data_IF_675480023955
#
_entry.id   IF_675480023955
#
_cell.length_a   1.000
_cell.length_b   1.000
_cell.length_c   1.000
_cell.angle_alpha   90.00
_cell.angle_beta   90.00
_cell.angle_gamma   90.00
#
_symmetry.space_group_name_H-M   'P 1'
#
loop_
_entity.id
_entity.type
_entity.pdbx_description
1 polymer ?
#
# COMPACT_ATOMS: atom_id res chain seq x y z
N UNK A 1 -3.08 5.96 -16.99
CA UNK A 1 -3.14 4.44 -16.65
C UNK A 1 -2.84 5.08 -15.24
N UNK A 2 -3.27 4.68 -13.96
CA UNK A 2 -3.06 4.40 -12.76
C UNK A 2 -1.88 4.24 -12.40
N UNK A 3 -1.36 5.38 -11.48
CA UNK A 3 0.12 4.53 -10.99
C UNK A 3 -0.10 4.01 -9.54
N UNK A 4 0.22 2.89 -8.62
CA UNK A 4 -0.06 3.03 -7.76
C UNK A 4 1.59 2.26 -6.82
N UNK A 5 1.80 2.46 -5.62
CA UNK A 5 3.04 2.59 -4.94
C UNK A 5 2.41 1.40 -3.89
N UNK A 6 3.20 0.47 -3.73
CA UNK A 6 2.74 -1.04 -2.58
C UNK A 6 4.37 -0.56 -1.86
N UNK A 7 3.73 -0.46 -0.41
CA UNK A 7 4.55 -0.06 0.83
C UNK A 7 4.51 -1.26 1.95
N UNK A 8 5.44 -2.42 1.85
CA UNK A 8 5.37 -3.20 2.61
C UNK A 8 6.31 -3.86 3.20
N UNK A 9 7.17 -4.29 4.37
CA UNK A 9 8.41 -5.07 4.48
C UNK A 9 8.22 -6.22 3.93
N UNK A 10 7.79 -6.79 3.69
CA UNK A 10 7.38 -8.62 3.21
C UNK A 10 7.55 -8.88 1.52
N UNK A 11 8.51 -9.44 1.03
CA UNK A 11 8.86 -9.02 -0.30
C UNK A 11 7.77 -9.84 -0.84
N UNK A 12 7.42 -10.96 -0.63
CA UNK A 12 6.37 -11.34 -1.14
C UNK A 12 5.09 -11.21 -1.43
N UNK A 13 4.82 -10.36 -0.16
CA UNK A 13 3.39 -9.39 -0.87
C UNK A 13 3.89 -8.51 -1.87
N UNK A 14 4.97 -7.76 -1.80
CA UNK A 14 5.37 -6.77 -2.74
C UNK A 14 5.03 -7.44 -3.93
N UNK A 15 5.98 -8.67 -3.91
CA UNK A 15 5.63 -9.07 -5.57
C UNK A 15 4.59 -9.42 -6.12
N UNK A 16 3.50 -10.12 -5.15
CA UNK A 16 2.18 -10.35 -5.30
C UNK A 16 1.18 -9.38 -6.25
N UNK A 17 1.33 -7.91 -5.27
CA UNK A 17 0.64 -7.58 -5.09
C UNK A 17 1.12 -6.49 -6.91
N UNK A 18 2.15 -6.23 -6.58
CA UNK A 18 2.71 -6.08 -8.05
C UNK A 18 2.03 -6.61 -9.36
N UNK A 19 2.38 -8.15 -9.25
CA UNK A 19 2.00 -8.97 -10.32
C UNK A 19 0.51 -8.83 -10.81
N UNK A 20 -0.33 -8.69 -9.44
CA UNK A 20 -1.73 -8.31 -9.75
C UNK A 20 -2.07 -7.44 -10.34
N UNK A 21 -1.46 -5.84 -9.76
CA UNK A 21 -2.12 -4.52 -10.19
C UNK A 21 -1.02 -4.54 -12.07
N UNK A 22 -0.42 -5.27 -12.17
CA UNK A 22 0.37 -5.09 -13.63
C UNK A 22 -0.46 -6.27 -14.11
N UNK A 23 -1.22 -6.81 -13.95
CA UNK A 23 -1.94 -7.96 -14.81
C UNK A 23 -3.04 -6.89 -15.13
N UNK A 24 -3.82 -6.16 -14.13
CA UNK A 24 -5.33 -5.46 -14.35
C UNK A 24 -4.80 -4.25 -15.28
N UNK A 25 -3.87 -4.03 -15.62
CA UNK A 25 -3.50 -2.50 -16.03
C UNK A 25 -2.78 -1.43 -15.40
N UNK A 26 -2.27 -1.62 -14.10
CA UNK A 26 -1.83 -0.41 -13.53
C UNK A 26 -0.45 -0.36 -13.71
N UNK A 27 0.09 0.17 -13.59
CA UNK A 27 1.80 0.80 -13.22
C UNK A 27 1.63 0.55 -11.67
N UNK A 28 2.91 -0.16 -11.33
CA UNK A 28 3.17 -0.42 -9.88
C UNK A 28 4.30 -0.36 -9.41
N UNK A 29 4.31 0.21 -9.01
CA UNK A 29 6.55 0.23 -8.18
C UNK A 29 6.08 -0.31 -6.60
N UNK A 30 6.98 -0.98 -6.03
CA UNK A 30 7.19 -1.14 -4.72
C UNK A 30 8.51 -1.62 -4.02
N UNK A 31 7.93 -0.46 -2.74
CA UNK A 31 9.14 -0.28 -1.88
C UNK A 31 8.79 -0.79 -0.47
N UNK A 32 9.69 -1.44 0.17
CA UNK A 32 9.91 -1.81 2.03
C UNK A 32 9.78 -0.90 2.41
N UNK A 33 10.50 0.63 2.71
CA UNK A 33 10.18 1.62 4.24
C UNK A 33 9.68 2.85 3.93
N UNK A 34 9.32 3.25 4.84
CA UNK A 34 9.13 4.57 4.49
C UNK A 34 10.18 6.02 3.60
N UNK A 35 11.09 5.36 3.90
CA UNK A 35 12.37 6.03 3.49
C UNK A 35 12.53 5.73 1.92
N UNK A 36 12.10 5.09 1.41
CA UNK A 36 11.91 4.53 -0.17
C UNK A 36 10.75 4.82 -0.61
N UNK A 37 9.71 5.02 0.22
CA UNK A 37 8.39 5.36 0.07
C UNK A 37 8.24 6.99 -0.12
N UNK A 38 9.35 7.67 0.99
CA UNK A 38 9.07 9.03 0.56
C UNK A 38 9.93 9.74 -1.13
N UNK A 39 11.12 9.16 -1.00
CA UNK A 39 11.62 9.07 -1.82
C UNK A 39 11.21 8.55 -3.16
N UNK A 40 10.53 7.97 -3.29
CA UNK A 40 9.95 7.34 -5.04
C UNK A 40 8.96 8.79 -5.02
N UNK A 41 7.99 9.14 -3.95
CA UNK A 41 6.50 10.05 -4.57
C UNK A 41 7.54 11.12 -4.48
N UNK A 42 8.98 11.56 -4.16
CA UNK A 42 8.71 13.05 -4.75
C UNK A 42 9.83 12.79 -6.18
N UNK A 43 9.52 11.48 -6.59
CA UNK A 43 10.23 11.82 -8.02
C UNK A 43 8.85 11.19 -9.42
N UNK A 44 7.92 10.36 -8.86
CA UNK A 44 6.99 9.72 -9.20
C UNK A 44 5.64 10.47 -8.83
N UNK A 45 4.38 11.10 -9.72
CA UNK A 45 3.30 11.03 -9.13
C UNK A 45 2.16 9.09 -9.02
N UNK A 46 1.93 9.05 -7.67
CA UNK A 46 1.11 8.28 -7.67
C UNK A 46 0.06 8.49 -7.69
N UNK A 47 -1.16 7.70 -7.93
CA UNK A 47 -2.57 7.61 -7.70
C UNK A 47 -3.14 7.31 -6.10
N UNK A 48 -2.17 6.45 -5.84
CA UNK A 48 -2.66 5.50 -4.75
C UNK A 48 -1.54 4.69 -3.71
N UNK A 49 -1.68 4.85 -2.99
CA UNK A 49 -0.17 3.64 -1.91
C UNK A 49 -1.03 2.55 -1.65
N UNK A 50 -0.29 1.67 -1.45
CA UNK A 50 -1.02 0.31 -0.86
C UNK A 50 -0.40 0.29 0.51
N UNK A 51 -0.31 0.86 1.40
CA UNK A 51 0.45 0.24 2.73
C UNK A 51 -0.17 -1.04 4.31
N UNK A 52 1.47 -1.48 4.02
CA UNK A 52 1.63 -2.65 5.38
C UNK A 52 0.52 -1.71 6.55
N UNK A 53 0.18 -1.60 7.69
CA UNK A 53 0.18 -0.90 8.47
C UNK A 53 1.14 -0.80 9.53
N UNK A 54 2.29 -1.66 9.46
CA UNK A 54 3.20 -1.19 10.24
C UNK A 54 4.28 -0.17 9.68
N UNK A 55 3.63 -0.03 8.41
CA UNK A 55 4.79 1.15 7.66
C UNK A 55 4.12 2.47 7.67
N UNK A 56 4.89 3.55 7.69
CA UNK A 56 4.57 4.75 7.86
C UNK A 56 4.20 5.45 6.40
N UNK A 57 2.83 5.69 6.32
CA UNK A 57 2.63 6.36 4.73
C UNK A 57 2.90 7.85 4.74
N UNK A 58 3.84 8.14 3.69
CA UNK A 58 4.68 9.38 3.35
C UNK A 58 2.97 10.78 3.26
N UNK A 59 3.65 11.49 3.97
CA UNK A 59 2.34 12.58 3.60
C UNK A 59 2.41 13.22 2.59
N UNK A 60 2.19 13.16 1.28
CA UNK A 60 2.05 13.45 -0.05
C UNK A 60 0.28 13.78 -0.63
N UNK A 61 0.14 13.67 0.24
CA UNK A 61 -1.52 14.15 -0.25
C UNK A 61 -2.14 12.97 -0.73
N UNK A 62 -1.43 11.77 -0.99
CA UNK A 62 -2.00 10.62 -1.89
C UNK A 62 -3.07 10.05 -0.91
N UNK A 63 -3.99 9.49 -1.58
CA UNK A 63 -5.34 8.74 -1.11
C UNK A 63 -4.09 6.81 -0.90
N UNK A 64 -4.38 6.06 0.39
CA UNK A 64 -3.66 5.11 0.71
C UNK A 64 -4.86 4.51 1.23
N UNK A 65 -4.52 3.00 0.52
CA UNK A 65 -5.81 1.82 1.65
C UNK A 65 -4.14 0.86 2.23
N UNK A 66 -4.82 0.58 3.78
CA UNK A 66 -3.66 0.27 4.73
C UNK A 66 -3.82 -1.60 4.42
N UNK A 67 -3.36 -2.30 4.83
CA UNK A 67 -3.23 -3.57 4.57
C UNK A 67 -2.42 -4.25 6.30
N UNK A 68 -2.93 -5.44 6.64
CA UNK A 68 -3.07 -5.75 8.15
C UNK A 68 -2.88 -7.27 8.04
N UNK A 69 -2.35 -7.84 8.58
CA UNK A 69 -2.76 -9.11 8.90
C UNK A 69 -3.29 -9.37 10.35
N UNK A 70 -3.88 -8.62 10.92
CA UNK A 70 -4.46 -8.16 11.77
C UNK A 70 -6.31 -7.97 11.40
N UNK A 71 -7.29 -8.72 11.58
CA UNK A 71 -8.43 -8.86 11.00
C UNK A 71 -9.94 -7.87 11.68
N UNK A 72 -8.69 -7.28 13.30
CA UNK A 72 -9.74 -7.21 14.32
C UNK A 72 -10.44 -5.69 13.66
N UNK A 73 -11.63 -5.61 14.65
CA UNK A 73 -12.15 -4.12 14.32
C UNK A 73 -10.92 -3.15 14.86
N UNK A 74 -10.51 -3.06 15.38
CA UNK A 74 -9.56 -2.19 16.12
C UNK A 74 -8.45 -1.62 14.98
N UNK A 75 -8.30 -2.69 14.96
CA UNK A 75 -7.29 -2.32 13.47
C UNK A 75 -7.60 -1.48 12.35
N UNK A 76 -9.07 -2.14 11.93
CA UNK A 76 -9.74 -0.85 11.12
C UNK A 76 -10.04 0.50 11.05
N UNK A 77 -10.76 -0.11 12.62
CA UNK A 77 -10.66 1.68 12.89
C UNK A 77 -9.66 2.49 13.20
N UNK A 78 -8.29 1.81 13.94
CA UNK A 78 -6.76 2.74 13.49
C UNK A 78 -6.84 3.03 12.83
N UNK A 79 -6.55 2.23 11.17
CA UNK A 79 -6.46 2.94 10.07
C UNK A 79 -7.12 3.86 9.25
N UNK A 80 -8.66 4.01 9.41
CA UNK A 80 -9.57 5.28 9.30
C UNK A 80 -9.32 6.02 9.86
N UNK A 81 -9.16 5.96 11.10
CA UNK A 81 -8.74 7.04 11.76
C UNK A 81 -7.07 7.77 10.86
N UNK A 82 -6.44 7.44 10.83
CA UNK A 82 -5.47 7.31 10.37
C UNK A 82 -5.44 8.16 9.06
N UNK A 83 -6.37 7.88 8.04
CA UNK A 83 -6.77 8.94 7.21
C UNK A 83 -6.93 7.54 6.28
N UNK A 84 -6.54 6.27 6.52
CA UNK A 84 -7.07 4.98 5.06
C UNK A 84 -8.10 5.18 4.33
N UNK A 85 -8.11 5.09 3.18
CA UNK A 85 -9.70 4.97 2.23
C UNK A 85 -10.01 4.04 2.67
N UNK A 86 -9.69 2.81 2.78
CA UNK A 86 -9.69 1.25 3.15
C UNK A 86 -9.16 0.31 3.90
N UNK A 87 -9.38 -0.71 4.44
CA UNK A 87 -8.17 -1.55 5.03
C UNK A 87 -8.74 -2.91 4.16
N UNK A 88 -7.69 -3.92 3.92
CA UNK A 88 -7.56 -4.74 3.10
C UNK A 88 -6.92 -5.87 4.25
N UNK A 89 -6.63 -7.11 4.63
CA UNK A 89 -6.46 -7.86 5.05
C UNK A 89 -5.56 -8.73 4.84
N UNK A 90 -4.57 -9.45 4.71
CA UNK A 90 -3.39 -10.48 4.45
C UNK A 90 -3.79 -11.64 5.51
N UNK A 91 -3.92 -13.06 4.60
CA UNK A 91 -2.74 -13.35 2.92
C UNK A 91 -4.18 -12.57 1.95
N UNK A 92 -3.70 -11.85 0.87
CA UNK A 92 -4.44 -11.41 -0.18
C UNK A 92 -5.05 -12.73 -0.69
N UNK A 93 -6.56 -12.40 -1.04
CA UNK A 93 -6.99 -13.98 -2.18
C UNK A 93 -6.57 -12.91 -3.45
N UNK A 94 -5.41 -13.49 -3.84
CA UNK A 94 -5.33 -13.26 -5.66
C UNK A 94 -6.16 -13.88 -6.66
N UNK A 95 -6.56 -15.05 -6.10
CA UNK A 95 -7.43 -16.25 -7.09
C UNK A 95 -8.95 -15.58 -7.72
#
# INVERSE_FOLDING_TARGET
MAKVLILDQSKSVRNILRERLEYEGFSAEAVEDEAAATDICGKVPFDLIISDTGCKVPDAGIPFIALSTDASIDSAVKAVRSGAQDFLTKPIDMN
#
